data_IF_210721250838
#
_entry.id   IF_210721250838
#
_cell.length_a   1.000
_cell.length_b   1.000
_cell.length_c   1.000
_cell.angle_alpha   90.00
_cell.angle_beta   90.00
_cell.angle_gamma   90.00
#
_symmetry.space_group_name_H-M   'P 1'
#
loop_
_entity.id
_entity.type
_entity.pdbx_description
1 polymer ?
#
# COMPACT_ATOMS: atom_id res chain seq x y z
N UNK A 1 -13.90 13.20 -11.95
CA UNK A 1 -13.80 13.07 -10.76
C UNK A 1 -12.71 12.51 -10.85
N UNK A 2 -11.30 13.52 -10.15
CA UNK A 2 -9.31 13.39 -9.72
C UNK A 2 -9.12 12.31 -8.67
N UNK A 3 -8.56 11.21 -8.67
CA UNK A 3 -8.18 10.77 -7.25
C UNK A 3 -7.37 11.64 -7.08
N UNK A 4 -6.93 11.96 -6.00
CA UNK A 4 -5.75 12.31 -5.09
C UNK A 4 -4.59 11.29 -4.82
N UNK A 5 -3.41 11.43 -4.96
CA UNK A 5 -2.63 9.86 -4.28
C UNK A 5 -1.61 10.89 -3.65
N UNK A 6 -1.11 10.05 -2.50
CA UNK A 6 -0.05 10.50 -1.54
C UNK A 6 0.60 9.14 -1.77
N UNK A 7 2.44 9.86 -1.54
CA UNK A 7 3.42 8.95 -1.52
C UNK A 7 4.02 9.16 -0.60
N UNK A 8 4.23 7.57 0.50
CA UNK A 8 5.00 7.25 1.34
C UNK A 8 6.04 6.25 1.06
N UNK A 9 7.55 6.57 1.55
CA UNK A 9 8.39 5.57 1.70
C UNK A 9 8.71 4.66 3.03
N UNK A 10 8.03 5.20 4.14
CA UNK A 10 7.83 4.64 5.15
C UNK A 10 6.64 3.58 5.48
N UNK A 11 7.21 2.03 5.82
CA UNK A 11 6.95 0.88 5.78
C UNK A 11 5.77 0.68 6.32
N UNK A 12 5.62 1.31 7.52
CA UNK A 12 4.88 1.29 9.01
C UNK A 12 3.29 1.57 8.61
N UNK A 13 3.61 2.89 7.37
CA UNK A 13 2.81 3.57 6.83
C UNK A 13 1.50 2.63 6.18
N UNK A 14 2.11 1.41 4.82
CA UNK A 14 1.46 0.57 4.12
C UNK A 14 0.29 -0.06 4.76
N UNK A 15 -1.14 0.03 4.07
CA UNK A 15 -2.17 -0.86 4.71
C UNK A 15 -2.70 -1.48 3.64
N UNK A 16 -3.78 -2.72 3.74
CA UNK A 16 -4.57 -3.49 2.72
C UNK A 16 -5.61 -2.37 2.08
N UNK A 17 -5.06 -2.11 0.41
CA UNK A 17 -5.88 -1.68 -0.36
C UNK A 17 -4.65 -0.49 -1.03
N UNK A 18 -3.56 -0.65 -0.62
CA UNK A 18 -2.83 0.43 -1.05
C UNK A 18 -1.66 -0.06 -2.45
N UNK A 19 -1.33 0.85 -2.99
CA UNK A 19 -0.36 0.28 -4.23
C UNK A 19 1.04 0.78 -3.69
N UNK A 20 1.98 -0.33 -3.46
CA UNK A 20 2.89 -0.44 -3.02
C UNK A 20 4.02 -0.84 -4.84
N UNK A 21 5.23 -0.20 -4.39
CA UNK A 21 5.97 -0.63 -5.69
C UNK A 21 7.42 -1.16 -4.87
N UNK A 22 8.13 -1.91 -5.43
CA UNK A 22 9.29 -2.63 -5.17
C UNK A 22 10.09 -3.22 -5.67
N UNK A 23 11.32 -2.61 -5.67
CA UNK A 23 12.51 -3.53 -6.22
C UNK A 23 13.16 -4.57 -5.92
N UNK A 24 13.99 -5.18 -6.80
CA UNK A 24 15.03 -6.23 -6.64
C UNK A 24 16.18 -5.98 -7.30
N UNK A 25 17.14 -5.92 -6.81
CA UNK A 25 18.78 -5.94 -7.16
C UNK A 25 19.53 -7.13 -7.46
N UNK A 26 19.38 -7.73 -8.47
CA UNK A 26 20.12 -9.08 -8.73
C UNK A 26 21.45 -9.39 -8.42
N UNK A 27 21.90 -10.28 -7.98
CA UNK A 27 23.47 -10.98 -7.69
C UNK A 27 24.31 -9.98 -8.89
N UNK A 28 24.17 -9.86 -10.27
CA UNK A 28 24.76 -9.04 -11.11
C UNK A 28 24.52 -7.61 -11.06
N UNK A 29 23.92 -7.27 -10.46
CA UNK A 29 23.24 -6.02 -10.68
C UNK A 29 22.27 -5.47 -11.01
N UNK A 30 21.75 -6.38 -11.90
CA UNK A 30 20.95 -5.73 -12.74
C UNK A 30 19.40 -5.59 -11.58
N UNK A 31 18.31 -4.59 -11.94
CA UNK A 31 17.18 -3.90 -11.26
C UNK A 31 15.71 -4.46 -11.80
N UNK A 32 15.12 -5.12 -10.62
CA UNK A 32 13.77 -5.36 -11.42
C UNK A 32 12.76 -4.82 -10.60
N UNK A 33 11.62 -4.41 -11.28
CA UNK A 33 10.81 -3.75 -10.56
C UNK A 33 9.42 -4.42 -10.51
N UNK A 34 8.53 -4.50 -9.49
CA UNK A 34 7.35 -4.86 -9.56
C UNK A 34 6.16 -3.81 -8.30
N UNK A 35 5.07 -4.07 -8.94
CA UNK A 35 3.80 -3.32 -8.17
C UNK A 35 2.42 -3.90 -8.07
N UNK A 36 2.10 -3.79 -6.83
CA UNK A 36 0.47 -4.54 -6.71
C UNK A 36 0.03 -3.77 -5.85
N UNK A 37 -1.42 -4.18 -5.29
CA UNK A 37 -2.47 -4.07 -4.28
C UNK A 37 -1.74 -4.97 -3.12
N UNK A 38 -1.89 -3.70 -2.17
CA UNK A 38 -1.54 -4.92 -0.64
C UNK A 38 -3.07 -5.14 -0.34
N UNK A 39 -2.77 -6.62 0.19
CA UNK A 39 -4.45 -7.44 0.41
C UNK A 39 -3.99 -7.18 1.71
N UNK A 40 -3.07 -8.47 2.52
CA UNK A 40 -2.84 -7.97 3.70
C UNK A 40 -1.10 -8.30 4.18
N UNK A 41 -0.75 -8.64 5.37
CA UNK A 41 0.27 -9.17 6.35
C UNK A 41 0.64 -10.51 6.70
N UNK A 42 2.01 -10.74 6.40
CA UNK A 42 2.20 -12.20 6.96
C UNK A 42 1.50 -11.87 8.52
N UNK A 43 1.87 -12.78 9.86
CA UNK A 43 1.38 -13.12 10.85
C UNK A 43 2.73 -12.86 11.73
N UNK A 44 3.64 -12.57 11.10
CA UNK A 44 5.02 -12.16 11.65
C UNK A 44 5.28 -11.22 12.19
N UNK A 45 5.17 -10.92 13.55
CA UNK A 45 4.87 -10.21 14.85
C UNK A 45 6.01 -9.23 14.64
N UNK A 46 6.97 -9.72 14.36
CA UNK A 46 7.86 -8.48 14.52
C UNK A 46 8.62 -8.00 13.13
N UNK A 47 8.27 -8.67 12.38
CA UNK A 47 8.75 -8.18 10.34
C UNK A 47 7.38 -8.49 9.63
N UNK A 48 6.53 -8.16 9.71
CA UNK A 48 5.24 -8.99 8.59
C UNK A 48 5.70 -8.19 7.15
N UNK A 49 5.35 -8.91 6.72
CA UNK A 49 5.70 -9.10 4.96
C UNK A 49 4.84 -8.85 4.04
N UNK A 50 4.71 -8.07 3.14
CA UNK A 50 3.17 -7.69 2.26
C UNK A 50 3.27 -8.93 1.26
N UNK A 51 1.54 -8.99 1.55
CA UNK A 51 0.59 -9.84 0.91
C UNK A 51 0.15 -9.12 -0.46
N UNK A 52 0.44 -9.15 -1.55
CA UNK A 52 -0.11 -8.53 -2.57
C UNK A 52 -1.58 -9.06 -3.01
N UNK A 53 -2.62 -8.73 -3.67
CA UNK A 53 -4.01 -9.04 -3.96
C UNK A 53 -3.96 -10.38 -4.88
N UNK A 54 -2.22 -10.91 -5.89
CA UNK A 54 -2.20 -11.52 -6.23
C UNK A 54 -1.67 -13.02 -5.64
N UNK A 55 -1.73 -13.14 -4.72
CA UNK A 55 -1.42 -14.03 -3.41
C UNK A 55 0.29 -14.41 -3.03
N UNK A 56 1.04 -13.15 -4.12
CA UNK A 56 2.25 -13.20 -4.03
C UNK A 56 2.86 -12.33 -2.60
N UNK A 57 4.34 -12.60 -1.88
CA UNK A 57 5.16 -12.16 -1.24
C UNK A 57 6.16 -11.54 -1.37
N UNK A 58 6.05 -10.81 -2.48
CA UNK A 58 7.80 -9.92 -3.18
C UNK A 58 8.77 -9.85 -1.92
N UNK A 59 8.70 -9.73 -0.93
CA UNK A 59 10.30 -9.89 -0.01
C UNK A 59 10.51 -10.78 0.13
N UNK A 60 9.77 -12.33 -0.22
CA UNK A 60 10.28 -13.58 -0.03
C UNK A 60 10.59 -13.78 -1.08
N UNK A 61 10.69 -13.07 -2.05
CA UNK A 61 11.38 -12.93 -3.35
C UNK A 61 12.47 -12.31 -3.53
N UNK A 62 12.99 -11.65 -2.31
CA UNK A 62 14.06 -10.44 -2.16
C UNK A 62 13.97 -9.19 -2.59
N UNK A 63 12.41 -8.84 -3.08
CA UNK A 63 12.05 -7.68 -3.24
C UNK A 63 11.98 -6.95 -1.62
N UNK A 64 12.20 -5.35 -2.27
CA UNK A 64 11.84 -4.35 -1.34
C UNK A 64 11.43 -3.32 -1.65
N UNK A 65 10.37 -3.19 0.09
CA UNK A 65 9.50 -2.11 -0.93
C UNK A 65 10.03 -0.35 -1.23
N UNK A 66 9.98 0.43 -2.22
CA UNK A 66 10.46 1.17 -2.12
C UNK A 66 9.62 2.30 -2.02
N UNK A 67 8.43 2.42 -2.10
CA UNK A 67 7.17 3.40 -1.86
C UNK A 67 6.02 2.37 -2.00
N UNK A 68 4.83 3.66 -0.76
CA UNK A 68 3.82 3.42 -1.19
C UNK A 68 2.86 4.29 -1.45
N UNK A 69 1.44 3.88 -2.65
CA UNK A 69 0.73 5.31 -3.11
C UNK A 69 -0.24 4.60 -2.65
N UNK A 70 -0.92 5.49 -2.19
CA UNK A 70 -1.99 5.62 -1.04
C UNK A 70 -3.45 6.28 -1.94
N UNK A 71 -3.95 5.69 -2.22
CA UNK A 71 -5.31 6.32 -2.72
C UNK A 71 -5.85 7.55 -1.29
N UNK A 72 -6.26 9.03 -1.74
CA UNK A 72 -7.07 9.72 -1.03
C UNK A 72 -8.10 9.60 -1.57
N UNK A 73 -9.68 9.31 -1.29
CA UNK A 73 -10.95 9.14 -1.90
C UNK A 73 -10.95 11.16 -2.21
N UNK A 74 -11.77 11.71 -2.90
CA UNK A 74 -12.16 12.56 -3.00
C UNK A 74 -13.11 13.39 -1.82
N UNK A 75 -13.63 12.46 -1.66
CA UNK A 75 -14.89 12.11 -0.82
C UNK A 75 -14.48 12.51 0.99
N UNK A 76 -14.58 13.52 1.17
CA UNK A 76 -14.66 13.79 2.78
C UNK A 76 -16.04 12.81 3.09
N UNK A 77 -15.79 11.87 3.88
CA UNK A 77 -16.89 11.17 4.52
C UNK A 77 -17.63 12.41 5.84
N UNK A 78 -18.42 13.03 5.21
CA UNK A 78 -19.17 13.86 6.27
C UNK A 78 -19.90 13.21 7.29
N UNK A 79 -19.92 13.77 8.18
CA UNK A 79 -20.73 12.99 9.45
C UNK A 79 -21.77 13.66 9.45
N UNK A 80 -23.12 12.41 9.39
CA UNK A 80 -24.84 13.51 9.03
C UNK A 80 -25.09 12.98 10.70
N UNK A 81 -25.61 14.03 10.64
CA UNK A 81 -26.91 14.19 12.23
C UNK A 81 -27.78 13.03 12.13
N UNK A 82 -29.13 13.08 13.18
CA UNK A 82 -29.82 12.25 13.95
C UNK A 82 -31.01 12.61 12.13
N UNK A 83 -31.22 13.71 11.98
CA UNK A 83 -31.87 14.74 11.17
C UNK A 83 -31.55 14.53 9.96
N UNK A 84 -30.44 13.98 8.72
CA UNK A 84 -30.11 13.79 7.95
C UNK A 84 -29.09 15.12 7.31
N UNK A 85 -28.65 15.78 7.92
CA UNK A 85 -28.36 17.06 7.19
C UNK A 85 -26.57 16.51 8.25
N UNK A 86 -25.77 17.35 6.76
CA UNK A 86 -23.73 17.34 6.63
C UNK A 86 -23.52 18.29 8.47
N UNK A 87 -23.05 17.96 8.97
CA UNK A 87 -22.42 18.73 10.19
C UNK A 87 -21.02 18.52 10.34
N UNK A 88 -20.27 20.40 10.20
CA UNK A 88 -18.30 19.79 10.21
C UNK A 88 -17.68 20.05 11.44
#
# INVERSE_FOLDING_TARGET
MGVRFEITTVANDVRPGDLVVLRLVTQKGAVKWTCGTVRCFTDDADDPAIVLTTGKIPEYDGYSLVCCIKSIPDEVQLSIDDEGEIVQ
#
